data_IF_797952047147
#
_entry.id   IF_797952047147
#
_cell.length_a   1.000
_cell.length_b   1.000
_cell.length_c   1.000
_cell.angle_alpha   90.00
_cell.angle_beta   90.00
_cell.angle_gamma   90.00
#
_symmetry.space_group_name_H-M   'P 1'
#
loop_
_entity.id
_entity.type
_entity.pdbx_description
1 polymer ?
#
# COMPACT_ATOMS: atom_id res chain seq x y z
N UNK A 1 -4.28 15.50 -7.11
CA UNK A 1 -3.76 14.14 -6.64
C UNK A 1 -4.56 13.77 -7.97
N UNK A 2 -3.72 13.85 -9.29
CA UNK A 2 -3.94 13.00 -10.67
C UNK A 2 -2.78 12.07 -10.82
N UNK A 3 -1.74 11.75 -10.30
CA UNK A 3 -0.61 10.59 -10.91
C UNK A 3 -0.02 10.03 -9.65
N UNK A 4 -1.11 8.47 -8.99
CA UNK A 4 -0.14 7.69 -8.65
C UNK A 4 0.55 7.12 -9.57
N UNK A 5 1.92 7.42 -10.06
CA UNK A 5 2.80 6.31 -10.15
C UNK A 5 3.13 5.44 -9.48
N UNK A 6 1.89 4.91 -9.43
CA UNK A 6 1.64 3.63 -8.09
C UNK A 6 2.32 2.38 -8.60
N UNK A 7 2.91 2.40 -9.74
CA UNK A 7 3.89 1.31 -9.75
C UNK A 7 5.37 1.55 -10.66
N UNK A 8 5.52 2.85 -10.85
CA UNK A 8 6.94 2.93 -11.08
C UNK A 8 8.10 2.99 -10.09
N UNK A 9 7.91 2.49 -9.30
CA UNK A 9 8.63 1.56 -7.89
C UNK A 9 8.90 0.60 -8.64
N UNK A 10 10.27 -0.21 -8.40
CA UNK A 10 10.80 -1.51 -8.50
C UNK A 10 9.96 -2.38 -7.88
N UNK A 11 8.74 -2.39 -7.77
CA UNK A 11 8.15 -3.76 -6.77
C UNK A 11 7.37 -4.32 -8.38
N UNK A 12 7.28 -3.60 -9.45
CA UNK A 12 6.92 -4.43 -10.64
C UNK A 12 7.55 -4.43 -11.91
N UNK A 13 8.46 -4.68 -11.54
CA UNK A 13 9.54 -5.06 -12.41
C UNK A 13 9.56 -6.78 -13.27
N UNK A 14 8.83 -7.17 -12.87
CA UNK A 14 8.17 -8.56 -13.21
C UNK A 14 6.97 -8.64 -12.12
N UNK A 15 5.50 -9.42 -12.63
CA UNK A 15 4.86 -9.73 -11.64
C UNK A 15 4.72 -10.74 -10.24
N UNK A 16 4.82 -10.48 -8.96
CA UNK A 16 4.86 -10.96 -7.91
C UNK A 16 4.38 -12.73 -8.19
N UNK A 17 4.95 -13.81 -7.46
CA UNK A 17 4.90 -14.72 -7.40
C UNK A 17 3.24 -15.43 -6.17
N UNK A 18 1.97 -15.18 -6.61
CA UNK A 18 0.95 -15.45 -5.60
C UNK A 18 0.86 -16.80 -5.44
N UNK A 19 1.21 -17.44 -4.76
CA UNK A 19 0.80 -18.67 -4.51
C UNK A 19 -0.55 -18.93 -4.31
N UNK A 20 -1.25 -18.57 -3.73
CA UNK A 20 -2.74 -18.62 -3.28
C UNK A 20 -3.19 -18.25 -4.94
N UNK A 21 -2.86 -17.87 -5.46
CA UNK A 21 -3.25 -17.73 -6.92
C UNK A 21 -3.00 -18.79 -7.65
N UNK A 22 -1.75 -19.29 -7.56
CA UNK A 22 -2.02 -20.42 -7.88
C UNK A 22 -2.46 -21.49 -7.60
N UNK A 23 -2.20 -22.03 -6.20
CA UNK A 23 -3.22 -22.77 -5.52
C UNK A 23 -4.67 -23.07 -6.01
N UNK A 24 -5.32 -21.90 -6.10
CA UNK A 24 -6.65 -21.49 -6.66
C UNK A 24 -6.87 -21.95 -8.09
N UNK A 25 -5.45 -22.35 -8.73
CA UNK A 25 -5.81 -22.19 -10.23
C UNK A 25 -5.98 -21.12 -10.84
N UNK A 26 -6.04 -19.62 -9.98
CA UNK A 26 -6.27 -18.42 -10.51
C UNK A 26 -5.12 -18.23 -12.03
N UNK A 27 -5.34 -17.91 -12.76
CA UNK A 27 -4.62 -17.86 -14.54
C UNK A 27 -4.87 -16.72 -14.96
N UNK A 28 -3.84 -15.77 -15.31
CA UNK A 28 -4.70 -14.76 -16.72
C UNK A 28 -3.45 -15.23 -17.94
N UNK A 29 -4.09 -15.30 -19.22
CA UNK A 29 -5.48 -15.28 -19.13
C UNK A 29 -6.43 -16.29 -18.46
N UNK A 30 -7.94 -16.00 -17.92
CA UNK A 30 -8.82 -16.52 -17.77
C UNK A 30 -8.93 -18.04 -18.29
N UNK A 31 -9.50 -19.04 -17.94
CA UNK A 31 -9.54 -20.15 -18.69
C UNK A 31 -10.90 -20.67 -17.75
N UNK A 32 -11.94 -21.37 -18.78
CA UNK A 32 -13.19 -21.63 -18.14
C UNK A 32 -12.32 -23.72 -17.99
N UNK A 33 -12.01 -23.40 -16.41
CA UNK A 33 -11.53 -25.49 -16.79
C UNK A 33 -13.06 -25.71 -15.37
N UNK A 34 -13.01 -27.18 -15.14
CA UNK A 34 -14.25 -27.73 -15.08
C UNK A 34 -14.32 -26.69 -13.41
N UNK A 35 -13.48 -26.93 -12.79
CA UNK A 35 -13.57 -25.69 -11.37
C UNK A 35 -14.06 -25.02 -11.06
N UNK A 36 -13.83 -23.97 -12.37
CA UNK A 36 -14.27 -22.25 -12.49
C UNK A 36 -15.73 -22.58 -12.90
N UNK A 37 -16.30 -23.63 -13.45
CA UNK A 37 -17.80 -23.68 -13.90
C UNK A 37 -18.36 -24.13 -12.65
N UNK A 38 -18.24 -24.89 -11.65
CA UNK A 38 -18.99 -25.03 -10.84
C UNK A 38 -18.82 -23.92 -9.57
N UNK A 39 -18.14 -22.92 -9.32
CA UNK A 39 -17.52 -21.95 -8.84
C UNK A 39 -18.69 -20.98 -9.70
N UNK A 40 -18.88 -20.77 -10.64
CA UNK A 40 -19.41 -19.61 -11.36
C UNK A 40 -21.13 -20.20 -11.19
N UNK A 41 -21.05 -21.51 -10.97
CA UNK A 41 -22.73 -22.27 -10.82
C UNK A 41 -23.25 -21.76 -9.71
N UNK A 42 -22.10 -21.73 -8.36
CA UNK A 42 -22.39 -21.31 -6.97
C UNK A 42 -22.64 -19.67 -6.97
N UNK A 43 -22.45 -18.85 -7.60
CA UNK A 43 -22.38 -17.34 -7.52
C UNK A 43 -23.50 -16.68 -8.79
N UNK A 44 -24.61 -17.44 -9.07
CA UNK A 44 -25.78 -17.06 -10.10
C UNK A 44 -25.78 -15.20 -10.28
N UNK A 45 -25.67 -14.64 -8.72
CA UNK A 45 -25.57 -13.41 -8.66
C UNK A 45 -24.24 -12.86 -9.92
N UNK A 46 -23.40 -13.28 -9.60
CA UNK A 46 -22.15 -12.76 -10.19
C UNK A 46 -22.08 -13.53 -11.72
N UNK A 47 -22.52 -14.26 -11.94
CA UNK A 47 -22.49 -14.80 -13.55
C UNK A 47 -23.68 -13.84 -14.15
N UNK A 48 -24.95 -13.72 -13.62
CA UNK A 48 -26.23 -12.84 -13.99
C UNK A 48 -25.71 -10.91 -14.25
N UNK A 49 -24.51 -10.65 -13.63
CA UNK A 49 -24.20 -9.21 -13.69
C UNK A 49 -22.62 -9.28 -14.42
N UNK A 50 -21.76 -10.22 -15.10
CA UNK A 50 -21.13 -10.57 -16.11
C UNK A 50 -22.02 -10.60 -17.07
N UNK A 51 -23.26 -11.56 -17.23
CA UNK A 51 -23.75 -11.37 -18.74
C UNK A 51 -24.47 -10.15 -19.02
N UNK A 52 -24.76 -9.72 -17.92
CA UNK A 52 -25.47 -7.97 -18.18
C UNK A 52 -24.66 -6.89 -18.72
N UNK A 53 -23.24 -7.01 -17.85
CA UNK A 53 -22.45 -6.02 -18.00
C UNK A 53 -20.91 -6.06 -18.78
N UNK A 54 -20.76 -7.36 -18.95
CA UNK A 54 -19.75 -8.11 -19.76
C UNK A 54 -18.58 -8.38 -18.39
N UNK A 55 -17.08 -8.57 -18.83
CA UNK A 55 -16.24 -8.79 -17.83
C UNK A 55 -15.69 -6.98 -17.93
N UNK A 56 -14.96 -6.89 -16.29
CA UNK A 56 -14.27 -5.58 -16.43
C UNK A 56 -13.12 -5.16 -16.88
N UNK A 57 -13.55 -4.03 -18.02
CA UNK A 57 -12.12 -3.79 -18.31
C UNK A 57 -11.64 -2.89 -18.04
N UNK A 58 -10.45 -2.72 -18.04
CA UNK A 58 -9.41 -1.42 -17.56
C UNK A 58 -9.40 -0.63 -18.28
N UNK A 59 -10.56 0.67 -18.23
CA UNK A 59 -10.50 1.32 -18.93
C UNK A 59 -9.35 2.77 -19.47
N UNK A 60 -8.23 2.77 -19.06
CA UNK A 60 -7.06 3.31 -18.95
C UNK A 60 -5.77 2.90 -19.46
N UNK A 61 -6.40 1.40 -19.94
CA UNK A 61 -5.61 0.26 -21.55
C UNK A 61 -6.11 0.50 -22.49
N UNK A 62 -7.39 1.11 -22.45
CA UNK A 62 -8.22 1.28 -24.56
C UNK A 62 -7.03 2.36 -24.50
N UNK A 63 -6.97 1.63 -25.83
CA UNK A 63 -6.14 2.48 -27.00
C UNK A 63 -4.52 2.73 -26.26
N UNK A 64 -3.96 2.11 -25.74
CA UNK A 64 -2.74 2.02 -25.80
C UNK A 64 -2.38 0.47 -26.37
N UNK A 65 -3.02 -0.35 -26.59
CA UNK A 65 -2.72 -1.47 -27.49
C UNK A 65 -4.25 -1.82 -28.55
N UNK A 66 -4.00 -2.40 -29.65
CA UNK A 66 -4.79 -2.83 -30.16
C UNK A 66 -5.79 -3.91 -29.56
N UNK A 67 -5.33 -4.56 -29.23
CA UNK A 67 -6.02 -5.99 -28.48
C UNK A 67 -6.38 -5.77 -27.33
N UNK A 68 -6.84 -4.80 -26.54
CA UNK A 68 -7.60 -4.89 -25.30
C UNK A 68 -9.29 -5.16 -25.12
N UNK A 69 -10.00 -5.45 -26.27
CA UNK A 69 -11.14 -5.94 -26.44
C UNK A 69 -11.56 -7.36 -25.08
N UNK A 70 -10.87 -8.05 -24.70
CA UNK A 70 -11.11 -9.04 -24.04
C UNK A 70 -10.16 -9.31 -22.68
N UNK A 71 -10.66 -9.88 -21.81
CA UNK A 71 -9.76 -10.49 -20.20
C UNK A 71 -8.34 -10.47 -20.68
N UNK A 72 -8.15 -11.51 -21.42
CA UNK A 72 -7.26 -11.66 -22.09
C UNK A 72 -5.90 -10.95 -22.96
N UNK A 73 -6.32 -10.23 -23.15
CA UNK A 73 -6.06 -9.15 -24.27
C UNK A 73 -5.14 -8.33 -22.90
N UNK A 74 -5.75 -7.50 -22.06
CA UNK A 74 -5.56 -6.62 -20.62
C UNK A 74 -4.72 -7.57 -19.86
N UNK A 75 -4.68 -8.57 -19.45
CA UNK A 75 -3.65 -9.47 -19.15
C UNK A 75 -2.65 -9.61 -19.09
N UNK A 76 -2.88 -9.44 -20.59
CA UNK A 76 -1.06 -9.70 -21.32
C UNK A 76 -1.18 -8.58 -21.89
N UNK A 77 -1.44 -7.33 -21.82
CA UNK A 77 -0.96 -6.10 -21.77
C UNK A 77 -0.28 -5.20 -20.95
N UNK A 78 -0.81 -5.78 -19.25
CA UNK A 78 -0.50 -5.40 -17.87
C UNK A 78 0.84 -6.33 -17.72
N UNK A 79 1.25 -7.50 -18.44
CA UNK A 79 1.85 -8.13 -18.26
C UNK A 79 3.25 -7.91 -19.48
N UNK A 80 2.81 -7.46 -20.11
CA UNK A 80 4.16 -6.71 -21.50
C UNK A 80 4.16 -5.02 -20.85
N UNK A 81 3.99 -4.41 -20.36
CA UNK A 81 3.98 -3.50 -19.94
C UNK A 81 4.67 -2.74 -18.43
N UNK A 82 5.21 -4.13 -18.16
CA UNK A 82 6.37 -4.30 -16.99
C UNK A 82 7.92 -4.09 -17.85
N UNK A 83 8.46 -3.17 -17.21
CA UNK A 83 9.88 -2.57 -17.33
C UNK A 83 10.80 -3.02 -16.36
N UNK A 84 11.46 -4.23 -16.40
CA UNK A 84 12.66 -4.59 -15.54
C UNK A 84 13.49 -3.24 -15.75
N UNK A 85 13.69 -2.96 -16.66
CA UNK A 85 14.96 -2.08 -16.53
C UNK A 85 14.78 -0.55 -16.20
N UNK A 86 13.25 -0.29 -15.73
CA UNK A 86 13.17 1.04 -14.74
C UNK A 86 14.08 1.55 -13.37
N UNK A 87 14.63 2.35 -14.01
CA UNK A 87 16.16 3.05 -13.01
C UNK A 87 15.68 4.40 -12.75
N UNK A 88 16.68 4.64 -12.05
CA UNK A 88 16.85 6.37 -11.21
C UNK A 88 16.91 6.83 -12.16
N UNK A 89 17.48 6.90 -13.45
CA UNK A 89 17.66 7.76 -14.08
C UNK A 89 15.99 7.96 -15.14
N UNK A 90 15.61 6.68 -15.72
CA UNK A 90 14.11 6.96 -16.16
C UNK A 90 12.91 7.25 -15.13
N UNK A 91 13.52 7.16 -14.06
CA UNK A 91 12.29 8.21 -12.28
C UNK A 91 12.44 9.52 -12.73
N UNK A 92 14.08 9.99 -13.21
CA UNK A 92 14.41 11.36 -13.53
C UNK A 92 13.84 11.96 -14.98
N UNK A 93 14.06 11.18 -16.10
CA UNK A 93 13.69 11.50 -17.13
C UNK A 93 11.82 12.11 -17.11
N UNK A 94 10.72 11.13 -15.87
CA UNK A 94 9.43 11.09 -15.70
C UNK A 94 9.55 12.24 -14.89
N UNK A 95 10.24 12.97 -14.27
CA UNK A 95 10.42 14.28 -13.43
C UNK A 95 10.19 15.24 -14.18
N UNK A 96 11.20 15.27 -15.36
CA UNK A 96 11.45 16.34 -16.59
C UNK A 96 10.22 16.64 -16.97
N UNK A 97 9.67 15.58 -17.35
CA UNK A 97 8.62 15.16 -18.72
C UNK A 97 7.29 15.62 -17.40
N UNK A 98 7.14 15.99 -16.35
CA UNK A 98 6.34 15.43 -15.41
C UNK A 98 5.80 16.85 -14.58
N UNK A 99 5.07 17.86 -15.24
CA UNK A 99 5.86 18.87 -14.08
C UNK A 99 4.45 19.61 -13.13
N UNK A 100 3.78 18.06 -13.13
CA UNK A 100 2.51 18.51 -11.80
C UNK A 100 2.93 17.46 -10.64
N UNK A 101 2.11 17.21 -9.62
CA UNK A 101 2.25 16.54 -8.39
C UNK A 101 3.26 14.88 -8.81
N UNK A 102 4.08 14.53 -8.54
CA UNK A 102 4.34 13.32 -8.43
C UNK A 102 4.97 12.46 -7.13
N UNK A 103 4.07 11.57 -7.13
CA UNK A 103 4.36 10.52 -6.03
C UNK A 103 4.39 9.30 -6.07
N UNK A 104 5.87 9.02 -5.36
CA UNK A 104 6.23 7.78 -5.78
C UNK A 104 5.85 6.63 -4.84
N UNK A 105 5.70 5.51 -4.84
CA UNK A 105 5.32 4.49 -4.28
C UNK A 105 5.83 3.34 -4.08
N UNK A 106 5.71 2.29 -2.96
CA UNK A 106 6.53 1.25 -2.79
C UNK A 106 8.08 1.20 -2.32
N UNK A 107 8.30 2.47 -1.72
CA UNK A 107 9.90 2.91 -0.86
C UNK A 107 9.37 1.88 0.23
N UNK A 108 10.52 1.06 0.86
CA UNK A 108 10.46 0.78 1.78
C UNK A 108 11.73 1.04 3.04
N UNK A 109 12.98 2.16 2.32
CA UNK A 109 13.74 2.26 2.90
C UNK A 109 14.49 4.23 3.11
N UNK A 110 14.53 3.97 4.18
CA UNK A 110 14.95 5.78 4.39
C UNK A 110 16.22 6.00 2.89
N UNK A 111 16.96 5.55 2.37
CA UNK A 111 18.15 5.89 2.02
C UNK A 111 17.44 6.23 0.46
N UNK A 112 16.47 5.52 -0.22
CA UNK A 112 15.78 5.29 -1.25
C UNK A 112 14.77 6.75 -1.22
N UNK A 113 14.01 7.07 0.05
CA UNK A 113 13.22 7.96 0.31
C UNK A 113 14.01 9.51 0.25
N UNK A 114 14.89 9.98 0.68
CA UNK A 114 15.98 10.74 0.73
C UNK A 114 16.59 11.21 -0.48
N UNK A 115 16.78 10.27 -1.53
CA UNK A 115 17.06 10.19 -2.72
C UNK A 115 15.87 10.69 -3.65
N UNK A 116 14.73 10.40 -3.45
CA UNK A 116 13.46 10.64 -4.12
C UNK A 116 13.21 11.92 -3.80
N UNK A 117 12.92 12.87 -2.38
CA UNK A 117 12.97 13.88 -2.26
C UNK A 117 13.46 14.69 -2.92
N UNK A 118 15.65 14.40 -2.99
CA UNK A 118 16.44 15.73 -3.74
C UNK A 118 16.25 15.42 -5.06
N UNK A 119 15.43 14.25 -5.87
CA UNK A 119 14.96 14.03 -7.14
C UNK A 119 13.18 15.51 -7.29
N UNK A 120 12.83 15.40 -6.65
CA UNK A 120 11.49 16.51 -6.61
C UNK A 120 10.55 16.10 -6.52
N UNK A 121 10.40 14.45 -5.61
CA UNK A 121 8.86 13.85 -5.87
C UNK A 121 8.40 14.61 -4.54
N UNK A 122 7.57 15.45 -4.61
CA UNK A 122 6.12 15.66 -3.87
C UNK A 122 5.63 15.10 -2.71
N UNK A 123 5.07 13.75 -2.71
CA UNK A 123 5.31 12.84 -1.41
C UNK A 123 5.57 11.46 -1.92
N UNK A 124 5.84 10.89 -0.82
CA UNK A 124 6.42 9.37 -0.92
C UNK A 124 5.40 8.34 -0.15
N UNK A 125 5.12 7.17 -0.47
CA UNK A 125 3.85 5.86 0.02
C UNK A 125 4.86 4.55 0.33
N UNK A 126 5.08 5.10 1.37
CA UNK A 126 5.67 3.51 2.32
C UNK A 126 4.63 2.35 2.37
N UNK A 127 5.34 1.76 1.04
CA UNK A 127 4.15 0.20 0.46
C UNK A 127 4.99 -1.03 0.36
N UNK A 128 4.78 -2.20 0.59
CA UNK A 128 4.84 -3.30 -0.09
C UNK A 128 4.12 -3.96 -1.07
N UNK A 129 2.82 -3.19 -1.74
CA UNK A 129 1.83 -3.27 -2.46
C UNK A 129 0.81 -4.36 -1.84
N UNK A 130 0.81 -3.92 -0.45
CA UNK A 130 0.00 -5.51 0.25
C UNK A 130 0.59 -6.58 0.40
N UNK A 131 2.25 -6.83 0.35
CA UNK A 131 2.54 -8.26 0.61
C UNK A 131 2.39 -9.08 -0.68
N UNK A 132 1.85 -8.44 -2.04
CA UNK A 132 1.70 -8.76 -3.29
C UNK A 132 2.44 -9.30 -4.27
N UNK A 133 4.05 -8.76 -3.84
CA UNK A 133 5.23 -8.40 -5.28
C UNK A 133 6.35 -9.42 -4.47
N UNK A 134 7.63 -8.80 -4.07
CA UNK A 134 8.19 -9.63 -3.00
C UNK A 134 7.84 -10.23 -1.67
N UNK A 135 7.75 -11.62 -1.68
CA UNK A 135 7.95 -11.98 -0.37
C UNK A 135 8.76 -11.93 0.69
N UNK A 136 8.36 -11.81 1.98
CA UNK A 136 10.02 -11.18 2.89
C UNK A 136 10.00 -9.95 2.36
N UNK A 137 9.13 -9.47 1.69
CA UNK A 137 9.97 -7.89 2.43
C UNK A 137 9.31 -7.41 3.46
N UNK A 138 10.02 -6.02 4.08
CA UNK A 138 9.06 -5.60 5.36
C UNK A 138 7.65 -5.53 5.61
N UNK A 139 7.45 -5.19 6.73
CA UNK A 139 6.07 -4.85 7.08
C UNK A 139 6.46 -3.26 6.69
N UNK A 140 5.25 -2.10 5.96
CA UNK A 140 5.08 -1.01 5.83
C UNK A 140 5.10 -0.09 7.20
N UNK A 141 4.60 -0.77 8.04
CA UNK A 141 4.13 -0.05 9.03
C UNK A 141 5.99 -0.36 10.05
N UNK A 142 7.08 -1.10 9.68
CA UNK A 142 8.08 -1.29 10.30
C UNK A 142 9.06 -0.10 10.25
N UNK A 143 8.89 -0.14 8.02
CA UNK A 143 9.73 0.58 7.87
C UNK A 143 9.69 1.88 7.83
N UNK A 144 8.19 2.40 7.77
CA UNK A 144 7.71 3.42 7.83
C UNK A 144 8.10 4.82 9.19
N UNK A 145 8.76 4.65 10.26
CA UNK A 145 9.77 5.11 10.77
C UNK A 145 11.27 5.36 10.23
N UNK A 146 11.95 4.79 9.38
CA UNK A 146 13.33 4.70 9.10
C UNK A 146 12.74 5.81 7.56
N UNK A 147 12.14 5.55 7.08
CA UNK A 147 11.45 7.07 5.67
C UNK A 147 10.62 8.12 6.00
N UNK A 148 10.18 7.91 7.39
CA UNK A 148 9.84 9.37 7.99
C UNK A 148 10.78 10.31 8.38
N UNK A 149 11.61 9.47 9.02
CA UNK A 149 13.12 10.26 9.06
C UNK A 149 13.81 11.11 8.28
N UNK A 150 14.11 10.01 7.28
CA UNK A 150 14.89 10.45 6.25
C UNK A 150 13.90 11.25 5.78
N UNK A 151 13.08 11.29 5.58
CA UNK A 151 12.17 12.43 4.96
C UNK A 151 12.47 13.51 5.56
N UNK A 152 12.19 13.55 7.01
CA UNK A 152 12.66 14.83 7.70
C UNK A 152 11.23 16.05 7.48
N UNK A 153 10.12 15.46 7.18
CA UNK A 153 9.22 16.54 6.97
C UNK A 153 9.07 17.19 5.54
N UNK A 154 10.12 16.89 4.60
CA UNK A 154 10.73 17.52 3.67
C UNK A 154 9.11 17.45 2.88
N UNK A 155 8.42 16.38 2.30
CA UNK A 155 7.25 16.12 1.43
C UNK A 155 6.51 15.13 2.30
N UNK A 156 5.13 15.14 2.14
CA UNK A 156 4.39 14.44 2.63
C UNK A 156 4.65 12.53 2.89
N UNK A 157 4.65 12.11 3.90
CA UNK A 157 4.49 10.63 3.77
C UNK A 157 3.64 9.89 3.90
N UNK A 158 3.01 8.96 3.22
CA UNK A 158 1.92 8.24 3.17
C UNK A 158 2.17 6.25 3.56
N UNK A 159 1.39 5.88 4.30
CA UNK A 159 1.97 4.40 4.05
C UNK A 159 0.31 3.26 3.40
N UNK A 160 0.12 2.64 2.73
CA UNK A 160 -0.24 1.22 2.94
C UNK A 160 -0.01 0.32 2.82
N UNK A 161 -0.88 -0.54 2.91
CA UNK A 161 -0.60 -2.20 3.15
C UNK A 161 -1.02 -2.67 5.02
N UNK A 162 -1.87 -3.87 5.09
CA UNK A 162 -2.18 -4.33 6.49
C UNK A 162 -3.11 -3.42 7.42
N UNK A 163 -3.79 -2.24 6.89
CA UNK A 163 -4.56 -1.68 7.24
C UNK A 163 -5.78 -2.42 6.96
N UNK A 164 -6.06 -2.32 8.40
CA UNK A 164 -7.69 -2.88 8.62
C UNK A 164 -8.92 -2.73 9.60
N UNK A 165 -8.17 -1.85 10.69
CA UNK A 165 -8.95 -1.29 11.35
C UNK A 165 -8.47 0.28 11.94
N UNK A 166 -9.46 1.16 12.57
CA UNK A 166 -9.08 2.54 12.77
C UNK A 166 -8.01 2.64 13.87
N UNK A 167 -7.31 1.81 14.87
CA UNK A 167 -6.21 2.10 15.48
C UNK A 167 -5.18 1.30 14.46
N UNK A 168 -5.08 0.88 13.25
CA UNK A 168 -3.56 0.60 12.53
C UNK A 168 -3.63 2.10 11.79
N UNK A 169 -4.48 3.14 11.84
CA UNK A 169 -4.66 4.50 11.38
C UNK A 169 -3.81 5.07 12.43
N UNK A 170 -4.47 5.16 13.68
CA UNK A 170 -3.89 6.00 14.66
C UNK A 170 -2.16 5.61 14.95
N UNK A 171 -1.69 4.23 14.75
CA UNK A 171 -0.39 4.03 14.95
C UNK A 171 0.82 4.36 13.52
N UNK A 172 -0.06 4.24 12.47
CA UNK A 172 0.33 4.85 11.20
C UNK A 172 1.18 6.35 11.22
N UNK A 173 -0.42 7.28 12.15
CA UNK A 173 -0.08 8.90 12.30
C UNK A 173 0.88 8.95 13.21
N UNK A 174 0.93 7.95 13.88
CA UNK A 174 2.09 8.02 15.43
C UNK A 174 3.34 7.59 15.09
N UNK A 175 3.50 7.25 14.34
CA UNK A 175 5.06 6.84 13.41
C UNK A 175 5.10 7.73 12.33
N UNK A 176 4.52 8.55 12.02
CA UNK A 176 5.05 9.86 11.43
C UNK A 176 4.19 9.61 9.68
N UNK A 177 3.13 8.94 9.63
CA UNK A 177 2.68 9.04 8.38
C UNK A 177 1.48 10.12 8.38
N UNK A 178 1.38 11.09 7.26
CA UNK A 178 0.37 12.04 7.25
C UNK A 178 -0.94 11.10 6.38
N UNK A 179 -1.26 10.75 6.01
CA UNK A 179 -2.05 9.79 5.51
C UNK A 179 -2.15 8.45 5.35
N UNK A 180 -2.92 7.42 5.39
CA UNK A 180 -3.67 5.81 5.33
C UNK A 180 -4.00 5.92 4.14
N UNK A 181 -4.10 4.75 3.13
CA UNK A 181 -4.05 4.30 1.91
C UNK A 181 -4.74 2.89 2.39
N UNK A 182 -5.67 2.75 1.85
CA UNK A 182 -6.76 1.08 2.66
C UNK A 182 -7.18 0.58 0.57
N UNK A 183 -6.68 -0.84 0.47
CA UNK A 183 -6.78 -1.36 -1.06
C UNK A 183 -8.12 -2.44 -0.11
N UNK A 184 -7.69 -3.52 0.02
CA UNK A 184 -8.34 -4.60 0.34
C UNK A 184 -9.93 -4.80 1.29
N UNK A 185 -9.69 -3.42 2.53
CA UNK A 185 -10.36 -3.26 3.38
C UNK A 185 -11.48 -2.67 2.45
N UNK A 186 -11.62 -2.37 1.47
CA UNK A 186 -12.97 -1.40 1.02
C UNK A 186 -13.42 -2.33 -0.01
N UNK A 187 -12.49 -3.22 -0.91
CA UNK A 187 -12.61 -4.05 -2.07
C UNK A 187 -13.36 -5.46 -1.33
N UNK A 188 -13.46 -5.23 -0.30
CA UNK A 188 -14.35 -6.92 0.28
C UNK A 188 -15.51 -6.35 0.76
N UNK A 189 -15.91 -4.86 1.00
CA UNK A 189 -17.23 -4.29 1.34
C UNK A 189 -17.56 -4.25 -0.07
N UNK A 190 -17.14 -4.02 -1.55
CA UNK A 190 -17.56 -3.43 -2.57
C UNK A 190 -17.71 -5.35 -2.65
N UNK A 191 -17.41 -6.42 -2.66
CA UNK A 191 -17.65 -7.73 -3.59
C UNK A 191 -18.58 -8.34 -2.52
N UNK A 192 -18.70 -7.93 -1.32
CA UNK A 192 -19.89 -8.42 -0.49
C UNK A 192 -21.42 -6.99 -0.97
N UNK A 193 -21.63 -6.29 -1.01
CA UNK A 193 -22.48 -5.31 -1.34
C UNK A 193 -22.42 -4.09 -2.81
N UNK A 194 -21.52 -4.23 -3.29
CA UNK A 194 -21.07 -2.57 -4.05
C UNK A 194 -20.92 -2.00 -3.69
N UNK A 195 -21.25 -0.57 -3.96
CA UNK A 195 -20.92 0.80 -3.31
C UNK A 195 -21.20 1.10 -2.03
N UNK A 196 -22.12 0.33 -1.59
CA UNK A 196 -23.25 0.36 0.01
C UNK A 196 -22.01 -0.39 0.43
N UNK A 197 -21.45 -1.75 -0.11
CA UNK A 197 -20.71 -2.34 1.09
C UNK A 197 -19.49 -1.39 0.99
N UNK A 198 -18.65 -0.83 -0.18
CA UNK A 198 -17.52 -0.04 0.02
C UNK A 198 -17.44 1.01 0.86
N UNK A 199 -18.33 1.66 0.62
CA UNK A 199 -18.57 3.05 1.79
C UNK A 199 -18.85 2.29 2.81
N UNK A 200 -19.90 1.30 3.42
CA UNK A 200 -19.71 0.65 4.88
C UNK A 200 -18.35 0.33 5.59
N UNK A 201 -17.43 -0.38 4.46
CA UNK A 201 -16.16 -0.40 5.52
C UNK A 201 -15.96 0.72 5.35
N UNK A 202 -15.36 1.86 4.98
CA UNK A 202 -14.85 3.45 4.68
C UNK A 202 -15.60 3.89 6.52
N UNK A 203 -16.80 3.34 6.77
CA UNK A 203 -17.83 4.34 7.56
C UNK A 203 -17.15 3.47 9.21
N UNK A 204 -16.99 2.14 8.61
CA UNK A 204 -16.36 1.09 9.85
C UNK A 204 -14.78 1.86 10.52
N UNK A 205 -13.97 1.94 9.38
CA UNK A 205 -12.56 2.39 9.66
C UNK A 205 -12.77 3.60 10.27
N UNK A 206 -13.23 4.64 9.77
CA UNK A 206 -13.70 6.10 10.36
C UNK A 206 -14.14 6.17 11.80
N UNK A 207 -15.07 5.40 12.22
CA UNK A 207 -15.88 4.75 13.26
C UNK A 207 -14.82 4.60 14.53
N UNK A 208 -13.88 3.68 14.02
CA UNK A 208 -12.97 3.24 14.65
C UNK A 208 -11.90 3.74 15.51
N UNK A 209 -11.76 4.59 13.99
CA UNK A 209 -10.43 5.95 14.34
C UNK A 209 -11.12 6.91 15.50
N UNK A 210 -12.08 7.03 15.38
CA UNK A 210 -12.80 8.05 15.97
C UNK A 210 -12.74 7.77 17.27
N UNK A 211 -13.18 6.48 17.71
CA UNK A 211 -13.32 5.78 19.24
C UNK A 211 -11.82 5.52 19.56
N UNK A 212 -10.81 4.69 19.03
CA UNK A 212 -9.54 4.85 18.93
C UNK A 212 -9.09 6.22 19.62
N UNK A 213 -9.46 7.07 19.07
CA UNK A 213 -8.74 8.52 19.32
C UNK A 213 -9.33 9.06 20.76
N UNK A 214 -10.40 8.70 20.38
CA UNK A 214 -11.10 9.11 21.86
C UNK A 214 -10.73 8.15 23.30
N UNK A 215 -10.77 7.38 22.98
CA UNK A 215 -10.05 6.27 23.94
C UNK A 215 -8.29 6.68 24.40
N UNK A 216 -8.05 6.69 23.86
CA UNK A 216 -6.33 7.91 23.83
C UNK A 216 -6.45 9.49 24.09
N UNK A 217 -7.63 9.62 24.28
CA UNK A 217 -7.52 11.42 25.10
C UNK A 217 -6.85 12.12 23.29
N UNK A 218 -7.14 11.58 22.65
CA UNK A 218 -6.31 12.70 21.62
C UNK A 218 -7.60 13.56 20.40
N UNK A 219 -7.97 14.54 20.43
CA UNK A 219 -9.47 15.22 20.06
C UNK A 219 -9.24 15.18 18.60
N UNK A 220 -7.82 15.28 18.59
CA UNK A 220 -7.43 16.17 16.71
C UNK A 220 -6.36 14.83 16.33
N UNK A 221 -6.60 14.42 15.06
CA UNK A 221 -5.84 14.06 14.37
C UNK A 221 -4.35 14.24 13.98
N UNK A 222 -4.23 15.53 14.02
CA UNK A 222 -3.00 16.38 14.13
C UNK A 222 -1.46 16.15 15.70
N UNK A 223 -2.65 16.04 16.79
CA UNK A 223 -2.19 15.46 17.78
C UNK A 223 -1.54 14.51 17.50
N UNK A 224 -2.01 13.10 17.00
CA UNK A 224 -1.03 11.43 17.17
C UNK A 224 0.05 11.62 17.38
N UNK A 225 0.66 11.42 18.22
CA UNK A 225 2.41 11.90 18.02
C UNK A 225 2.82 10.15 18.70
N UNK A 226 3.90 9.99 18.58
CA UNK A 226 4.84 8.20 18.64
C UNK A 226 4.29 8.24 20.66
N UNK A 227 4.06 9.48 21.16
CA UNK A 227 4.12 9.50 22.88
C UNK A 227 2.66 8.77 22.97
N UNK A 228 1.60 8.04 21.97
CA UNK A 228 0.73 7.44 22.52
C UNK A 228 1.30 6.19 22.07
N UNK A 229 2.28 5.46 21.69
CA UNK A 229 2.80 4.05 21.35
C UNK A 229 3.71 4.12 22.46
N UNK A 230 3.33 2.62 22.75
CA UNK A 230 4.18 1.88 24.09
C UNK A 230 5.86 1.81 23.45
N UNK A 231 6.95 2.05 24.30
CA UNK A 231 7.93 1.45 23.65
C UNK A 231 8.06 -0.25 22.91
N UNK A 232 8.89 -0.82 22.58
CA UNK A 232 8.88 -2.01 21.96
C UNK A 232 9.32 -2.58 23.46
N UNK A 233 8.80 -3.90 23.38
CA UNK A 233 9.71 -4.72 24.87
C UNK A 233 11.05 -5.08 24.40
N UNK A 234 11.60 -5.05 25.64
CA UNK A 234 12.41 -4.67 25.74
C UNK A 234 13.84 -3.60 25.49
N UNK A 235 13.01 -2.69 24.98
CA UNK A 235 13.60 -0.72 24.94
C UNK A 235 14.01 -0.39 25.96
N UNK A 236 12.83 -0.39 27.23
CA UNK A 236 13.36 -0.44 28.42
C UNK A 236 14.29 -0.67 29.35
N UNK A 237 14.33 -2.22 28.82
CA UNK A 237 15.73 -2.55 29.70
C UNK A 237 16.81 -2.29 28.96
N UNK A 238 17.16 -2.04 27.75
CA UNK A 238 18.30 -1.34 27.09
C UNK A 238 18.59 0.24 27.78
N UNK A 239 17.18 0.99 27.78
CA UNK A 239 17.64 2.27 28.67
C UNK A 239 18.24 2.57 29.82
N UNK A 240 17.03 1.25 30.76
CA UNK A 240 17.94 1.08 32.18
C UNK A 240 19.56 0.91 32.23
N UNK A 241 19.75 -0.25 31.32
CA UNK A 241 21.14 -0.57 31.34
C UNK A 241 22.58 0.55 31.16
N UNK A 242 21.63 1.39 30.17
CA UNK A 242 22.75 2.68 29.59
C UNK A 242 22.89 3.45 31.19
N UNK A 243 21.87 3.80 32.17
CA UNK A 243 21.68 4.44 33.22
C UNK A 243 22.67 4.01 34.67
N UNK A 244 22.56 2.43 34.71
CA UNK A 244 23.52 2.05 36.02
C UNK A 244 24.64 2.07 35.50
N UNK A 245 25.45 1.76 34.33
CA UNK A 245 26.72 2.17 33.85
C UNK A 245 27.72 3.12 33.99
N UNK A 246 27.16 4.43 34.30
CA UNK A 246 27.48 5.68 34.54
C UNK A 246 27.19 5.97 35.88
N UNK A 247 26.64 5.50 37.01
CA UNK A 247 27.03 5.79 38.45
C UNK A 247 28.32 5.05 38.66
N UNK A 248 28.91 4.19 38.56
CA UNK A 248 29.98 3.75 39.29
C UNK A 248 31.31 3.95 38.73
N UNK A 249 31.43 5.09 37.79
CA UNK A 249 32.68 5.48 37.32
C UNK A 249 32.71 7.20 38.24
N UNK A 250 32.34 7.83 38.62
CA UNK A 250 32.65 8.87 39.57
C UNK A 250 32.87 8.45 40.87
N UNK A 251 33.34 7.55 41.81
CA UNK A 251 34.11 7.12 43.40
C UNK A 251 34.95 6.33 43.22
N UNK A 252 36.23 7.29 42.33
CA UNK A 252 37.60 6.60 42.45
C UNK A 252 38.51 8.03 42.24
#
# INVERSE_FOLDING_TARGET
LRFFLGEASGNLAVGGNRERDLRNGFRTPFRLEPKSIGDVARHPGWALAVLRHGFPVNENLIGLQRDVSSVAGVAAAVGRNYDPSFDWDRLAEIRALWPRKLIVKGVLRGDDADRLVRMGCDAIVVSNHGGRQLDGASATLDALPEVADAVAGRVPVLIDGGVRRGIDIVKARALGAQAVLVGRATLWGAVAAGDAGAERALQILTSELVRAMKLCGTPRIDAIGPDLLAPPAGAASRAASLFTTRSSACAG
#
